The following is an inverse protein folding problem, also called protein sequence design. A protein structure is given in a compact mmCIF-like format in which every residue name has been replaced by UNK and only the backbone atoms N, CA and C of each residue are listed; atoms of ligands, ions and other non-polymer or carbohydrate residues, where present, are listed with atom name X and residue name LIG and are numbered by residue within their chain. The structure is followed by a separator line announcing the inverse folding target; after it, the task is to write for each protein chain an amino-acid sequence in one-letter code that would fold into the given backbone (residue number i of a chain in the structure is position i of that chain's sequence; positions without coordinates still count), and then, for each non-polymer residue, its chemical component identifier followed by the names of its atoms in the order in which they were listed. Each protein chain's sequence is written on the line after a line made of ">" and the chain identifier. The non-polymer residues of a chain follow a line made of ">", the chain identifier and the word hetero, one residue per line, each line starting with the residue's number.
data_IF_914280507685
#
_entry.id   IF_914280507685
#
_cell.length_a   1.000
_cell.length_b   1.000
_cell.length_c   1.000
_cell.angle_alpha   90.00
_cell.angle_beta   90.00
_cell.angle_gamma   90.00
#
_symmetry.space_group_name_H-M   'P 1'
#
loop_
_entity.id
_entity.type
_entity.pdbx_description
1 polymer ?
#
# COMPACT_ATOMS: atom_id res chain seq x y z
N UNK A 1 -3.52 5.29 12.13
CA UNK A 1 -3.13 5.38 10.50
C UNK A 1 -3.37 6.48 10.18
N UNK A 2 -2.62 7.14 9.23
CA UNK A 2 -2.75 8.90 8.66
C UNK A 2 -3.25 8.30 6.98
N UNK A 3 -4.23 9.19 6.83
CA UNK A 3 -4.82 9.40 4.99
C UNK A 3 -5.17 10.81 4.79
N UNK A 4 -4.06 10.63 3.57
CA UNK A 4 -4.23 12.74 3.00
C UNK A 4 -4.06 12.31 1.48
N UNK A 5 -5.84 12.50 0.91
CA UNK A 5 -6.57 12.62 -0.13
C UNK A 5 -5.14 13.82 -1.28
N UNK A 6 -5.07 13.39 -2.41
CA UNK A 6 -4.49 14.66 -3.34
C UNK A 6 -6.27 14.59 -4.22
N UNK A 7 -6.32 15.29 -4.26
CA UNK A 7 -8.26 15.59 -5.37
C UNK A 7 -7.49 16.49 -5.98
N UNK A 8 -7.05 16.56 -7.32
CA UNK A 8 -7.34 17.22 -8.75
C UNK A 8 -8.34 16.99 -9.07
N UNK A 9 -9.42 17.77 -10.36
CA UNK A 9 -10.51 16.75 -10.76
C UNK A 9 -10.03 16.07 -11.84
N UNK A 10 -9.44 15.47 -12.44
CA UNK A 10 -8.77 14.26 -12.51
C UNK A 10 -7.72 13.18 -12.43
N UNK A 11 -6.96 13.03 -11.07
CA UNK A 11 -6.33 12.65 -10.67
C UNK A 11 -6.56 12.18 -9.30
N UNK A 12 -6.52 11.07 -8.38
CA UNK A 12 -6.68 10.72 -7.05
C UNK A 12 -5.35 10.16 -6.67
N UNK A 13 -4.55 10.68 -5.55
CA UNK A 13 -3.71 9.51 -4.95
C UNK A 13 -3.96 10.03 -3.39
N UNK A 14 -3.78 8.29 -2.82
CA UNK A 14 -3.95 8.27 -1.25
C UNK A 14 -2.30 7.97 -1.13
N UNK A 15 -2.48 8.74 -0.06
CA UNK A 15 -0.91 8.53 0.53
C UNK A 15 -1.34 7.53 2.46
N UNK A 16 -1.04 6.87 2.60
CA UNK A 16 -1.50 5.91 3.81
C UNK A 16 -0.19 5.77 4.60
N UNK A 17 0.11 6.60 5.87
CA UNK A 17 0.94 6.08 7.05
C UNK A 17 0.57 5.53 8.50
N UNK A 18 1.18 4.28 8.52
CA UNK A 18 1.11 3.50 9.24
C UNK A 18 2.81 3.27 10.12
N UNK A 19 3.19 3.71 11.28
CA UNK A 19 4.17 3.53 12.13
C UNK A 19 5.63 4.02 11.53
N UNK A 20 6.01 2.82 10.89
CA UNK A 20 7.06 2.29 9.80
C UNK A 20 6.56 2.25 8.18
N UNK A 21 5.39 2.30 7.65
CA UNK A 21 5.29 2.09 6.43
C UNK A 21 4.46 3.00 6.18
N UNK A 22 5.07 3.44 4.62
CA UNK A 22 4.43 4.53 3.83
C UNK A 22 3.71 3.50 2.43
N UNK A 23 2.19 3.56 2.76
CA UNK A 23 1.57 3.79 1.02
C UNK A 23 1.45 4.47 0.72
N UNK A 24 1.64 4.35 -1.17
CA UNK A 24 1.46 5.10 -2.06
C UNK A 24 0.30 4.61 -2.66
N UNK A 25 -1.08 4.91 -2.95
CA UNK A 25 -1.95 4.60 -3.94
C UNK A 25 -2.08 5.41 -4.81
N UNK A 26 -2.50 5.47 -6.09
CA UNK A 26 -2.85 6.48 -6.92
C UNK A 26 -3.59 5.74 -8.44
N UNK A 27 -4.41 6.08 -8.84
CA UNK A 27 -4.21 5.71 -10.75
C UNK A 27 -3.40 6.22 -11.11
N UNK A 28 -3.04 7.69 -11.52
CA UNK A 28 -1.60 8.00 -12.15
C UNK A 28 -0.23 7.39 -11.48
N UNK A 29 0.47 6.32 -12.58
CA UNK A 29 1.49 5.87 -12.29
C UNK A 29 2.94 7.02 -12.50
N UNK A 30 2.65 8.20 -13.13
CA UNK A 30 3.42 9.23 -12.70
C UNK A 30 3.91 9.76 -11.64
N UNK A 31 2.76 10.35 -11.28
CA UNK A 31 2.17 10.99 -9.88
C UNK A 31 2.96 10.00 -8.97
N UNK A 32 2.71 8.84 -8.83
CA UNK A 32 3.03 8.01 -7.78
C UNK A 32 4.36 8.00 -7.44
N UNK A 33 5.63 8.05 -8.75
CA UNK A 33 6.86 7.94 -9.04
C UNK A 33 6.93 9.29 -8.35
N UNK A 34 6.64 10.57 -8.71
CA UNK A 34 7.16 11.69 -8.26
C UNK A 34 7.04 12.02 -6.72
N UNK A 35 5.70 11.25 -6.41
CA UNK A 35 5.33 11.27 -4.89
C UNK A 35 6.66 10.44 -3.74
N UNK A 36 6.54 8.92 -4.92
CA UNK A 36 7.74 8.40 -3.93
C UNK A 36 9.14 8.79 -4.07
N UNK A 37 9.62 9.63 -5.51
CA UNK A 37 10.68 10.74 -5.19
C UNK A 37 10.71 11.82 -4.20
N UNK A 38 9.82 12.30 -3.95
CA UNK A 38 9.70 13.64 -3.22
C UNK A 38 9.52 12.77 -1.73
N UNK A 39 8.93 11.83 -1.45
CA UNK A 39 9.42 10.76 -0.13
C UNK A 39 10.61 10.12 0.44
N UNK A 40 11.28 10.24 -0.45
CA UNK A 40 12.76 9.15 -0.72
C UNK A 40 13.49 10.50 -0.02
N UNK A 41 13.53 11.52 -0.75
CA UNK A 41 14.14 12.71 -0.65
C UNK A 41 13.92 13.35 0.81
N UNK A 42 12.70 13.45 1.20
CA UNK A 42 12.33 14.30 2.42
C UNK A 42 12.59 13.00 3.84
N UNK A 43 12.50 11.87 3.45
CA UNK A 43 12.46 10.63 4.29
C UNK A 43 13.37 9.24 3.91
N UNK A 44 14.14 9.25 5.00
CA UNK A 44 15.27 7.46 4.41
C UNK A 44 14.31 6.61 4.41
N UNK A 45 13.30 6.49 2.98
CA UNK A 45 12.38 5.30 2.97
C UNK A 45 12.72 4.44 1.58
N UNK A 46 13.27 3.07 1.74
CA UNK A 46 13.27 2.21 1.36
C UNK A 46 12.32 1.83 0.11
N UNK A 47 12.35 1.98 -1.23
CA UNK A 47 11.03 1.41 -1.84
C UNK A 47 11.05 -0.16 -1.44
N UNK A 48 10.45 -0.80 -1.29
CA UNK A 48 9.89 -2.11 -0.94
C UNK A 48 9.15 -2.50 -2.12
N UNK A 49 8.74 -1.65 -3.13
CA UNK A 49 8.01 -2.50 -4.64
C UNK A 49 6.63 -2.34 -4.26
N UNK A 50 5.83 -3.60 -4.75
CA UNK A 50 4.46 -3.42 -5.26
C UNK A 50 3.87 -4.07 -3.21
N UNK A 51 2.88 -3.24 -3.13
CA UNK A 51 2.50 -3.83 -1.87
C UNK A 51 1.67 -5.47 -1.90
N UNK A 52 2.64 -6.28 -1.40
CA UNK A 52 2.06 -7.34 -0.96
C UNK A 52 1.42 -8.22 0.49
N UNK A 53 2.35 -6.95 1.55
CA UNK A 53 1.44 -7.67 2.71
C UNK A 53 1.02 -6.35 3.20
N UNK A 54 0.53 -6.50 4.31
CA UNK A 54 -0.21 -4.92 5.01
C UNK A 54 -0.76 -5.69 6.34
N UNK A 55 -0.38 -5.17 7.09
CA UNK A 55 -0.19 -5.66 8.77
C UNK A 55 -0.32 -7.21 8.20
N UNK A 56 0.71 -7.75 7.92
CA UNK A 56 0.92 -9.59 7.92
C UNK A 56 -0.70 -10.45 7.41
N UNK A 57 -1.41 -9.28 6.79
CA UNK A 57 -2.63 -9.86 5.44
C UNK A 57 -1.62 -9.78 3.93
N UNK A 58 -1.72 -10.32 3.50
CA UNK A 58 -1.51 -10.82 1.93
C UNK A 58 -2.26 -9.88 0.93
N UNK A 59 -1.98 -9.04 0.21
CA UNK A 59 -2.84 -7.78 -0.50
C UNK A 59 -2.23 -8.80 -2.26
N UNK A 60 -3.32 -8.48 -2.92
CA UNK A 60 -2.97 -9.19 -4.39
C UNK A 60 -3.97 -7.72 -5.10
N UNK A 61 -3.18 -7.28 -6.01
CA UNK A 61 -3.80 -6.27 -6.85
C UNK A 61 -4.69 -7.23 -7.59
N UNK A 62 -5.79 -7.18 -8.24
CA UNK A 62 -6.18 -8.06 -9.49
C UNK A 62 -7.33 -6.80 -10.57
N UNK A 63 -7.94 -7.55 -11.62
CA UNK A 63 -8.68 -6.22 -12.63
C UNK A 63 -9.47 -5.53 -11.99
N UNK A 64 -10.49 -6.17 -11.16
CA UNK A 64 -11.62 -5.62 -10.77
C UNK A 64 -11.51 -4.91 -9.08
N UNK A 65 -9.82 -4.70 -8.94
CA UNK A 65 -9.61 -4.17 -7.69
C UNK A 65 -8.37 -4.85 -6.54
N UNK A 66 -8.27 -4.17 -5.22
CA UNK A 66 -7.75 -5.12 -4.86
C UNK A 66 -7.81 -5.90 -3.73
N UNK A 67 -7.26 -7.64 -3.37
CA UNK A 67 -8.00 -8.28 -2.59
C UNK A 67 -7.02 -8.22 -1.30
N UNK A 68 -7.59 -8.38 -0.19
CA UNK A 68 -6.65 -8.80 1.24
C UNK A 68 -7.03 -10.55 1.69
N UNK A 69 -6.03 -10.92 1.72
CA UNK A 69 -6.27 -12.09 2.09
C UNK A 69 -5.91 -13.05 3.38
N UNK A 70 -6.30 -13.36 4.50
CA UNK A 70 -5.64 -13.65 5.66
C UNK A 70 -5.23 -15.46 5.63
N UNK A 71 -5.79 -16.32 4.18
CA UNK A 71 -5.22 -17.24 4.20
C UNK A 71 -4.30 -18.13 5.17
N UNK A 72 -3.09 -17.52 4.93
CA UNK A 72 -1.87 -17.61 5.78
C UNK A 72 -2.18 -18.16 7.37
N UNK A 73 -2.90 -17.26 7.90
CA UNK A 73 -3.30 -17.26 9.23
C UNK A 73 -4.18 -18.20 9.78
N UNK A 74 -5.55 -18.12 8.55
CA UNK A 74 -6.47 -19.37 8.89
C UNK A 74 -5.75 -21.03 8.54
N UNK A 75 -4.63 -20.93 7.81
CA UNK A 75 -4.32 -22.37 7.59
C UNK A 75 -3.10 -22.59 8.87
N UNK A 76 -2.83 -21.86 9.38
CA UNK A 76 -1.95 -22.04 10.86
C UNK A 76 -3.72 -22.32 11.98
N UNK A 77 -3.79 -21.31 11.98
CA UNK A 77 -4.76 -21.90 13.51
C UNK A 77 -5.89 -23.13 13.32
N UNK A 78 -5.57 -23.64 11.93
CA UNK A 78 -6.39 -25.11 11.37
C UNK A 78 -5.76 -26.31 11.85
N UNK A 79 -4.21 -25.67 12.03
CA UNK A 79 -3.23 -26.63 12.40
C UNK A 79 -3.28 -26.77 13.61
N UNK A 80 -3.30 -25.91 15.00
CA UNK A 80 -3.22 -25.89 16.22
C UNK A 80 -4.29 -26.81 16.52
N UNK A 81 -5.25 -27.13 15.49
CA UNK A 81 -6.13 -27.88 16.11
C UNK A 81 -6.03 -29.47 15.75
#
# INVERSE_FOLDING_TARGET
>A
MFTKHVDNEKQKSILIVYVNDIIVIGDNLHEIEELKKCLKVEFEVKNIGILQFFLGRKVTKGRRGIFISQRKYTLNLLKEI
#
